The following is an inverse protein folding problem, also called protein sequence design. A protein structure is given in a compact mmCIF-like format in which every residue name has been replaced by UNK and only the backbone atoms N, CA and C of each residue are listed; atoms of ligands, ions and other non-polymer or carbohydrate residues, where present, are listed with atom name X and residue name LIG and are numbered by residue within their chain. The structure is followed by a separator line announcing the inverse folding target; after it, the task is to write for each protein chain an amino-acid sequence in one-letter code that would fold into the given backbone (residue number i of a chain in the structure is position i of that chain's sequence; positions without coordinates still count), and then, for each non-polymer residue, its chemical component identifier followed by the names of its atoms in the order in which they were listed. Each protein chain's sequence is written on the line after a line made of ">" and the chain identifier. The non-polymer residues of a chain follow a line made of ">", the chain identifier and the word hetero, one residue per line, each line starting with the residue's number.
data_IF_327394114619
#
_entry.id   IF_327394114619
#
_cell.length_a   1.000
_cell.length_b   1.000
_cell.length_c   1.000
_cell.angle_alpha   90.00
_cell.angle_beta   90.00
_cell.angle_gamma   90.00
#
_symmetry.space_group_name_H-M   'P 1'
#
loop_
_entity.id
_entity.type
_entity.pdbx_description
1 polymer ?
#
# COMPACT_ATOMS: atom_id res chain seq x y z
N UNK A 1 10.44 -12.41 0.84
CA UNK A 1 9.45 -13.58 0.04
C UNK A 1 10.24 -14.48 -0.46
N UNK A 2 11.14 -15.21 0.08
CA UNK A 2 11.65 -16.30 -0.23
C UNK A 2 13.61 -15.86 0.10
N UNK A 3 13.42 -15.39 1.07
CA UNK A 3 15.18 -14.19 1.21
C UNK A 3 15.58 -13.59 -0.49
N UNK A 4 14.26 -13.09 -1.22
CA UNK A 4 15.20 -12.77 -2.32
C UNK A 4 14.69 -11.13 -2.79
N UNK A 5 13.60 -11.05 -2.52
CA UNK A 5 12.48 -10.17 -2.58
C UNK A 5 11.63 -9.60 -1.02
N UNK A 6 11.53 -8.27 -0.88
CA UNK A 6 11.28 -7.67 -0.06
C UNK A 6 10.18 -6.90 -0.01
N UNK A 7 8.85 -6.83 0.81
CA UNK A 7 8.05 -5.78 0.69
C UNK A 7 7.93 -4.42 1.38
N UNK A 8 8.34 -3.32 0.55
CA UNK A 8 8.78 -2.05 0.82
C UNK A 8 7.57 -1.33 0.85
N UNK A 9 7.28 -0.21 1.00
CA UNK A 9 6.14 0.63 1.14
C UNK A 9 7.16 2.18 1.22
N UNK A 10 7.09 3.12 -0.02
CA UNK A 10 7.86 4.20 -0.75
C UNK A 10 7.43 5.04 0.28
N UNK A 11 7.82 6.25 0.82
CA UNK A 11 6.65 7.49 1.46
C UNK A 11 6.62 8.90 0.89
N UNK A 12 6.56 8.87 -0.21
CA UNK A 12 6.95 10.12 -1.27
C UNK A 12 6.18 11.49 -0.93
N UNK A 13 5.59 11.57 0.32
CA UNK A 13 4.73 13.10 0.66
C UNK A 13 4.37 12.52 1.82
N UNK A 14 3.50 13.69 2.76
CA UNK A 14 2.69 13.92 3.92
C UNK A 14 1.39 13.26 4.07
N UNK A 15 1.15 12.28 4.71
CA UNK A 15 -0.38 11.66 5.01
C UNK A 15 -1.77 12.41 5.61
N UNK A 16 -0.85 14.26 5.49
CA UNK A 16 -1.94 15.03 6.37
C UNK A 16 -2.39 15.84 5.48
N UNK A 17 -3.58 14.62 4.74
CA UNK A 17 -4.10 14.88 3.12
C UNK A 17 -5.52 15.04 3.41
N UNK A 18 -6.04 15.17 2.95
CA UNK A 18 -7.86 14.87 2.68
C UNK A 18 -7.53 14.21 1.22
N UNK A 19 -9.47 14.08 0.49
CA UNK A 19 -9.46 13.15 -0.35
C UNK A 19 -7.94 13.44 -1.62
N UNK A 20 -7.91 12.37 -2.26
CA UNK A 20 -6.88 12.35 -3.62
C UNK A 20 -5.30 12.27 -2.92
N UNK A 21 -5.22 12.13 -1.35
CA UNK A 21 -3.86 11.86 -0.96
C UNK A 21 -3.30 10.53 -1.41
N UNK A 22 -2.02 11.39 -1.99
CA UNK A 22 -1.62 10.07 -2.43
C UNK A 22 0.02 10.17 -1.52
N UNK A 23 0.44 8.81 -0.92
CA UNK A 23 1.62 8.92 0.49
C UNK A 23 1.96 7.79 0.19
N UNK A 24 1.54 6.72 -0.04
CA UNK A 24 2.09 5.52 -0.03
C UNK A 24 2.79 4.75 -1.59
N UNK A 25 3.87 4.34 -1.82
CA UNK A 25 3.62 3.58 -3.47
C UNK A 25 4.49 2.34 -2.93
N UNK A 26 3.42 0.99 -2.91
CA UNK A 26 4.30 -0.41 -2.36
C UNK A 26 4.84 -0.97 -3.78
N UNK A 27 6.35 -1.27 -3.19
CA UNK A 27 6.95 -1.85 -4.18
C UNK A 27 7.85 -3.45 -3.96
N UNK A 28 8.19 -4.10 -4.63
CA UNK A 28 9.27 -5.36 -4.58
C UNK A 28 10.33 -4.78 -4.91
N UNK A 29 10.72 -4.74 -3.56
CA UNK A 29 12.76 -4.84 -3.42
C UNK A 29 13.43 -6.34 -3.75
N UNK A 30 14.28 -5.91 -4.64
CA UNK A 30 14.89 -7.49 -5.22
C UNK A 30 16.03 -6.81 -3.52
N UNK A 31 16.67 -7.59 -2.78
CA UNK A 31 17.20 -7.37 -1.58
C UNK A 31 18.79 -8.00 -1.88
N UNK A 32 19.14 -8.76 -3.13
CA UNK A 32 19.83 -9.72 -3.42
C UNK A 32 21.38 -8.93 -4.03
N UNK A 33 22.03 -9.93 -4.18
CA UNK A 33 23.30 -9.43 -5.30
C UNK A 33 23.55 -10.00 -6.43
N UNK A 34 22.26 -10.22 -7.15
CA UNK A 34 21.92 -10.57 -7.95
C UNK A 34 20.33 -10.24 -8.82
N UNK A 35 20.20 -10.67 -10.18
CA UNK A 35 19.30 -10.82 -10.85
C UNK A 35 18.19 -11.24 -10.05
N UNK A 36 16.70 -11.44 -10.11
CA UNK A 36 15.44 -12.22 -9.23
C UNK A 36 14.76 -12.37 -10.38
N UNK A 37 14.22 -13.42 -10.80
CA UNK A 37 13.14 -13.67 -11.83
C UNK A 37 11.73 -13.92 -11.61
N UNK A 38 10.65 -13.32 -11.86
CA UNK A 38 9.73 -13.60 -10.50
C UNK A 38 8.49 -13.19 -12.06
N UNK A 39 6.63 -13.78 -11.43
CA UNK A 39 5.94 -13.44 -12.03
C UNK A 39 4.63 -12.54 -10.79
N UNK A 40 4.01 -11.33 -11.47
CA UNK A 40 3.66 -11.08 -10.07
C UNK A 40 2.06 -10.10 -10.65
N UNK A 41 0.99 -9.87 -10.34
CA UNK A 41 -0.04 -9.41 -10.17
C UNK A 41 -0.40 -8.96 -9.21
N UNK A 42 -0.61 -7.22 -8.84
CA UNK A 42 -1.09 -6.10 -8.35
C UNK A 42 -2.42 -5.88 -8.43
N UNK A 43 -3.40 -5.69 -7.43
CA UNK A 43 -4.66 -5.01 -7.91
C UNK A 43 -5.11 -4.13 -6.64
N UNK A 44 -5.44 -2.72 -6.56
CA UNK A 44 -5.98 -2.07 -5.71
C UNK A 44 -7.02 -1.70 -5.92
N UNK A 45 -7.92 -0.83 -4.78
CA UNK A 45 -8.83 -0.20 -5.09
C UNK A 45 -9.30 0.45 -6.35
N UNK A 46 -8.20 1.06 -7.51
CA UNK A 46 -7.92 1.94 -8.57
C UNK A 46 -7.65 1.49 -9.69
N UNK A 47 -6.38 0.84 -9.20
CA UNK A 47 -5.71 0.31 -10.71
C UNK A 47 -4.90 -1.15 -10.45
N UNK A 48 -4.33 -1.35 -11.43
CA UNK A 48 -3.62 -2.84 -11.55
C UNK A 48 -2.23 -3.02 -12.46
N UNK A 49 -1.48 -3.62 -11.50
CA UNK A 49 -0.29 -3.73 -12.13
C UNK A 49 0.57 -5.63 -12.15
N UNK A 50 0.91 -5.48 -13.61
CA UNK A 50 1.51 -7.35 -13.39
C UNK A 50 2.72 -6.82 -14.11
N UNK A 51 3.28 -8.57 -14.35
CA UNK A 51 4.03 -8.78 -15.48
C UNK A 51 4.05 -10.10 -15.12
N UNK A 52 4.70 -10.73 -16.42
CA UNK A 52 5.10 -12.15 -16.67
C UNK A 52 6.72 -12.30 -16.85
N UNK A 53 7.71 -13.30 -16.24
CA UNK A 53 9.19 -13.35 -16.25
C UNK A 53 9.64 -12.53 -16.31
N UNK A 54 9.05 -11.75 -15.36
CA UNK A 54 9.98 -9.90 -14.86
C UNK A 54 11.46 -10.61 -14.15
N UNK A 55 12.07 -9.93 -14.70
CA UNK A 55 14.09 -10.28 -13.98
C UNK A 55 14.21 -8.46 -13.49
N UNK A 56 14.35 -8.91 -12.17
CA UNK A 56 14.64 -6.86 -11.77
C UNK A 56 15.77 -7.52 -11.20
N UNK A 57 16.86 -6.42 -11.32
CA UNK A 57 18.03 -6.05 -11.49
C UNK A 57 18.47 -6.23 -9.76
N UNK A 58 19.32 -6.36 -9.70
CA UNK A 58 19.87 -6.23 -7.92
C UNK A 58 19.80 -4.79 -7.14
N UNK A 59 19.02 -4.85 -5.80
CA UNK A 59 19.26 -3.39 -5.45
C UNK A 59 17.74 -2.88 -6.15
N UNK A 60 17.38 -3.63 -7.04
CA UNK A 60 15.98 -2.44 -7.95
C UNK A 60 15.12 -2.94 -7.37
N UNK A 61 13.74 -2.03 -7.69
CA UNK A 61 12.22 -2.08 -7.30
C UNK A 61 11.42 -2.47 -7.95
N UNK A 62 10.52 -2.88 -8.03
CA UNK A 62 9.18 -2.85 -9.00
C UNK A 62 8.25 -2.35 -8.05
N UNK A 63 7.32 -1.30 -9.23
CA UNK A 63 5.95 -0.69 -8.17
C UNK A 63 5.21 -1.58 -8.68
N UNK A 64 3.90 -1.69 -7.33
CA UNK A 64 2.59 -2.22 -7.31
C UNK A 64 1.30 -1.58 -7.72
N UNK A 65 2.34 -0.13 -7.94
CA UNK A 65 0.87 0.73 -7.95
C UNK A 65 1.83 1.89 -8.18
N UNK A 66 1.12 3.11 -9.24
CA UNK A 66 1.88 4.49 -9.46
C UNK A 66 1.65 5.58 -8.17
N UNK A 67 1.18 5.10 -7.43
CA UNK A 67 0.80 5.63 -5.79
C UNK A 67 -0.52 5.49 -5.00
N UNK A 68 -0.49 4.61 -3.77
CA UNK A 68 -2.08 4.00 -3.58
C UNK A 68 -2.68 5.87 -2.49
N UNK A 69 -3.57 6.14 -2.63
CA UNK A 69 -4.61 6.90 -1.47
C UNK A 69 -4.21 6.03 -0.25
N UNK A 70 -3.95 6.94 0.69
CA UNK A 70 -3.64 7.14 2.09
C UNK A 70 -3.67 8.23 2.73
N UNK A 71 -4.43 9.24 2.80
CA UNK A 71 -4.96 10.40 3.68
C UNK A 71 -5.42 10.15 4.76
N UNK A 72 -5.78 11.20 5.50
CA UNK A 72 -6.55 11.20 6.64
C UNK A 72 -8.36 11.18 6.27
N UNK A 73 -8.32 11.32 4.98
CA UNK A 73 -9.31 11.26 3.97
C UNK A 73 -10.71 12.60 5.00
N UNK A 74 -11.61 11.91 5.31
CA UNK A 74 -12.53 12.84 6.47
C UNK A 74 -11.81 12.42 7.62
N UNK A 75 -11.62 14.19 7.60
CA UNK A 75 -10.40 14.58 8.97
C UNK A 75 -11.83 14.53 10.24
N UNK A 76 -12.56 14.05 10.42
CA UNK A 76 -13.83 14.21 11.40
C UNK A 76 -13.42 13.78 12.67
N UNK A 77 -13.65 14.45 13.50
CA UNK A 77 -13.14 14.70 14.83
C UNK A 77 -14.96 14.22 15.78
N UNK A 78 -15.34 12.99 16.52
CA UNK A 78 -15.71 12.73 17.89
C UNK A 78 -16.15 13.90 18.56
N UNK A 79 -17.46 14.51 18.70
CA UNK A 79 -17.68 15.58 19.77
C UNK A 79 -17.62 16.63 18.78
N UNK A 80 -17.25 16.50 17.67
CA UNK A 80 -16.63 17.71 16.88
C UNK A 80 -16.99 18.02 16.00
N UNK A 81 -17.00 17.20 14.84
CA UNK A 81 -17.47 16.93 13.16
C UNK A 81 -19.19 16.11 13.32
N UNK A 82 -19.82 17.05 12.44
CA UNK A 82 -21.11 16.66 12.58
C UNK A 82 -21.10 15.07 11.72
N UNK A 83 -21.63 13.98 12.64
CA UNK A 83 -21.99 12.76 12.13
C UNK A 83 -22.48 12.24 11.29
N UNK A 84 -21.91 12.03 9.80
CA UNK A 84 -23.22 11.70 8.65
C UNK A 84 -24.15 10.74 8.67
N UNK A 85 -25.20 10.78 9.06
CA UNK A 85 -26.50 9.79 9.05
C UNK A 85 -26.84 8.83 7.94
N UNK A 86 -26.29 9.46 7.10
CA UNK A 86 -26.05 8.29 5.96
C UNK A 86 -25.31 8.90 5.09
N UNK A 87 -24.32 7.51 4.78
CA UNK A 87 -22.80 7.88 3.82
C UNK A 87 -22.60 7.17 2.75
N UNK A 88 -22.11 7.57 1.67
CA UNK A 88 -21.01 6.65 0.62
C UNK A 88 -19.85 7.05 0.55
N UNK A 89 -18.85 5.94 -0.16
CA UNK A 89 -17.82 6.16 0.03
C UNK A 89 -17.49 7.25 -1.42
N UNK A 90 -16.48 8.22 -1.39
CA UNK A 90 -16.48 9.51 -2.41
C UNK A 90 -15.30 8.58 -3.27
N UNK A 91 -14.82 7.83 -3.12
CA UNK A 91 -13.26 7.08 -3.68
C UNK A 91 -12.03 8.22 -3.01
N UNK A 92 -11.08 7.55 -3.49
CA UNK A 92 -9.65 8.25 -3.02
C UNK A 92 -9.29 8.85 -1.85
N UNK A 93 -10.29 8.10 -0.72
CA UNK A 93 -9.46 8.34 0.42
C UNK A 93 -8.74 7.72 1.15
N UNK A 94 -9.14 6.01 0.83
CA UNK A 94 -7.79 5.71 1.24
C UNK A 94 -7.92 3.95 0.36
N UNK A 95 -6.97 3.65 0.04
CA UNK A 95 -6.33 2.30 -1.17
C UNK A 95 -6.02 1.39 -0.46
N UNK A 96 -6.46 -0.08 -0.35
CA UNK A 96 -6.04 -1.01 -0.18
C UNK A 96 -5.75 -1.96 -1.40
N UNK A 97 -4.67 -2.69 -1.30
CA UNK A 97 -3.43 -3.09 -2.42
C UNK A 97 -3.38 -5.00 -2.39
N UNK A 98 -4.09 -5.75 -2.85
CA UNK A 98 -3.68 -7.38 -2.84
C UNK A 98 -2.27 -7.35 -4.41
N UNK A 99 -1.77 -8.21 -3.59
CA UNK A 99 -0.75 -9.15 -4.73
C UNK A 99 -0.77 -10.51 -4.77
N UNK A 100 -0.34 -11.15 -5.92
CA UNK A 100 -0.19 -12.45 -5.72
C UNK A 100 1.67 -12.07 -6.89
N UNK A 101 2.42 -13.43 -6.21
CA UNK A 101 3.91 -13.14 -6.97
C UNK A 101 3.96 -15.15 -6.75
N UNK A 102 4.81 -15.67 -8.28
CA UNK A 102 4.92 -16.57 -8.01
C UNK A 102 6.59 -15.96 -8.17
N UNK A 103 7.75 -16.59 -6.90
CA UNK A 103 8.81 -16.70 -6.81
C UNK A 103 9.39 -18.19 -6.44
N UNK A 104 10.72 -18.66 -7.30
CA UNK A 104 11.11 -19.97 -7.26
C UNK A 104 10.57 -21.33 -6.60
N UNK A 105 8.93 -21.05 -7.40
CA UNK A 105 7.69 -22.37 -8.21
C UNK A 105 7.04 -22.09 -6.35
N UNK A 106 7.19 -20.79 -5.76
CA UNK A 106 6.33 -20.54 -4.05
C UNK A 106 5.24 -19.62 -4.59
N UNK A 107 4.16 -19.85 -4.51
CA UNK A 107 3.35 -18.60 -4.65
C UNK A 107 2.40 -18.03 -3.58
N UNK A 108 2.80 -16.74 -3.08
CA UNK A 108 2.59 -15.98 -2.15
C UNK A 108 1.36 -14.81 -2.60
N UNK A 109 0.80 -14.46 -1.47
CA UNK A 109 -0.57 -13.68 -1.69
C UNK A 109 -0.18 -12.34 -0.57
N UNK A 110 -0.17 -11.23 -0.89
CA UNK A 110 0.17 -10.01 0.19
C UNK A 110 -1.42 -9.14 -0.09
N UNK A 111 -1.80 -9.11 1.40
CA UNK A 111 -2.46 -7.89 1.41
C UNK A 111 -2.08 -6.60 2.41
N UNK A 112 -2.20 -5.71 2.10
CA UNK A 112 -1.64 -4.31 2.52
C UNK A 112 -2.97 -3.35 2.77
N UNK A 113 -2.80 -3.14 3.90
CA UNK A 113 -4.07 -2.33 4.16
C UNK A 113 -3.60 -0.72 5.04
N UNK A 114 -3.16 0.31 4.54
CA UNK A 114 -2.84 1.59 5.05
C UNK A 114 -3.88 2.16 6.07
N UNK A 115 -4.16 2.91 6.72
CA UNK A 115 -4.77 4.00 7.37
C UNK A 115 -3.86 5.23 7.97
N UNK A 116 -4.62 6.14 8.08
CA UNK A 116 -4.00 7.43 9.25
C UNK A 116 -5.00 7.54 9.86
N UNK A 117 -4.67 7.54 11.21
CA UNK A 117 -5.78 8.25 12.26
C UNK A 117 -5.33 9.79 12.43
N UNK A 118 -6.04 10.25 13.04
CA UNK A 118 -6.11 12.02 13.28
C UNK A 118 -6.28 11.90 15.09
N UNK A 119 -6.47 11.11 15.93
CA UNK A 119 -6.43 10.86 16.84
C UNK A 119 -7.23 11.38 17.38
N UNK A 120 -8.36 11.77 16.76
CA UNK A 120 -9.57 12.69 17.46
C UNK A 120 -9.16 14.08 18.09
N UNK A 121 -7.61 14.44 17.51
CA UNK A 121 -7.58 15.83 17.35
C UNK A 121 -7.68 16.75 16.31
N UNK A 122 -7.54 17.76 16.82
CA UNK A 122 -7.66 19.23 15.21
C UNK A 122 -6.16 19.72 14.98
N UNK A 123 -5.17 18.85 15.23
CA UNK A 123 -3.82 19.07 14.76
C UNK A 123 -3.30 17.91 13.92
N UNK A 124 -2.71 18.12 13.15
CA UNK A 124 -2.11 17.37 12.17
C UNK A 124 -0.23 16.64 12.66
N UNK A 125 -0.51 17.06 14.39
CA UNK A 125 0.91 17.11 14.92
C UNK A 125 1.43 15.62 15.20
N UNK A 126 -0.03 15.17 15.68
CA UNK A 126 -0.03 14.07 16.08
C UNK A 126 -0.77 12.92 15.61
N UNK A 127 -0.75 12.55 14.31
CA UNK A 127 -2.11 11.80 13.27
C UNK A 127 -0.69 10.58 13.04
N UNK A 128 -1.00 9.28 12.94
CA UNK A 128 -0.23 8.46 12.86
C UNK A 128 -0.71 7.80 11.19
N UNK A 129 0.43 7.01 11.22
CA UNK A 129 0.31 6.29 9.67
C UNK A 129 0.37 4.63 10.22
N UNK A 130 -1.18 3.79 9.96
CA UNK A 130 -0.72 2.77 10.19
C UNK A 130 -0.51 1.77 9.22
N UNK A 131 -0.12 0.90 9.32
CA UNK A 131 0.24 -0.08 8.39
C UNK A 131 -0.11 -1.90 8.24
N UNK A 132 -1.45 -2.52 8.33
CA UNK A 132 -2.04 -3.94 8.38
C UNK A 132 -1.67 -4.67 7.31
N UNK A 133 -1.01 -5.40 7.43
CA UNK A 133 0.01 -6.28 6.55
C UNK A 133 0.01 -7.62 6.73
N UNK A 134 -0.45 -8.43 5.66
CA UNK A 134 -0.41 -10.57 5.60
C UNK A 134 0.43 -10.67 4.44
N UNK A 135 0.94 -11.70 4.22
CA UNK A 135 2.04 -12.14 3.51
C UNK A 135 1.71 -13.64 4.08
N UNK A 136 0.84 -14.39 2.76
CA UNK A 136 1.02 -15.99 3.38
C UNK A 136 1.53 -16.95 1.81
N UNK A 137 2.16 -17.78 2.00
CA UNK A 137 2.41 -18.63 1.15
C UNK A 137 1.49 -19.39 0.88
N UNK A 138 1.17 -19.60 -0.04
CA UNK A 138 0.11 -20.11 -0.81
C UNK A 138 0.44 -21.85 -1.48
N UNK A 139 1.43 -21.85 -1.91
CA UNK A 139 2.37 -23.00 -2.46
C UNK A 139 3.84 -23.22 -2.33
#
# INVERSE_FOLDING_TARGET
>A
MGGKLRLDALLPSSANGGNATVSINPVFSNITNAAVKFWYSAMSTVNNYNASNYLLASGSYVKLDDGIYCGYGYNDIAGTSTPRTAGIGEGGHNEVLTADIVLDDKWYRINFFPTVDNNNTTTDSDNTREIYLSIQRLY
#
